data_IF_598015625690
#
_entry.id   IF_598015625690
#
_cell.length_a   1.000
_cell.length_b   1.000
_cell.length_c   1.000
_cell.angle_alpha   90.00
_cell.angle_beta   90.00
_cell.angle_gamma   90.00
#
_symmetry.space_group_name_H-M   'P 1'
#
loop_
_entity.id
_entity.type
_entity.pdbx_description
1 polymer ?
#
# COMPACT_ATOMS: atom_id res chain seq x y z
N UNK A 1 -10.86 6.31 28.56
CA UNK A 1 -10.81 6.48 26.41
C UNK A 1 -11.41 4.99 26.08
N UNK A 2 -11.48 4.10 25.98
CA UNK A 2 -11.98 2.92 25.63
C UNK A 2 -13.05 2.70 25.92
N UNK A 3 -13.78 3.08 27.04
CA UNK A 3 -15.24 2.91 27.16
C UNK A 3 -16.00 4.18 26.26
N UNK A 4 -15.38 5.45 25.99
CA UNK A 4 -15.80 6.32 25.47
C UNK A 4 -15.74 6.09 23.96
N UNK A 5 -14.93 5.29 23.71
CA UNK A 5 -15.07 4.95 21.65
C UNK A 5 -15.81 4.06 21.55
N UNK A 6 -16.23 2.90 22.93
CA UNK A 6 -17.07 2.16 22.31
C UNK A 6 -18.61 2.63 22.15
N UNK A 7 -18.60 3.53 23.83
CA UNK A 7 -20.20 4.11 23.55
C UNK A 7 -20.68 5.08 22.70
N UNK A 8 -19.49 6.06 22.08
CA UNK A 8 -19.77 6.51 20.64
C UNK A 8 -20.07 5.86 19.78
N UNK A 9 -19.20 4.74 19.60
CA UNK A 9 -19.49 3.62 18.31
C UNK A 9 -20.93 3.03 18.21
N UNK A 10 -21.40 2.85 19.38
CA UNK A 10 -22.72 2.22 19.45
C UNK A 10 -23.74 3.25 19.17
N UNK A 11 -23.79 4.49 19.91
CA UNK A 11 -24.66 4.88 19.74
C UNK A 11 -24.80 5.61 18.55
N UNK A 12 -23.99 5.80 17.28
CA UNK A 12 -23.68 6.71 15.59
C UNK A 12 -24.29 5.36 15.47
N UNK A 13 -24.95 4.29 15.77
CA UNK A 13 -25.44 3.07 14.81
C UNK A 13 -26.79 3.38 14.45
N UNK A 14 -27.50 4.62 15.24
CA UNK A 14 -28.87 4.69 14.65
C UNK A 14 -28.99 6.11 13.98
N UNK A 15 -27.98 6.35 13.98
CA UNK A 15 -27.56 7.73 12.87
C UNK A 15 -26.99 6.98 11.47
N UNK A 16 -26.31 6.42 11.58
CA UNK A 16 -26.25 5.31 10.06
C UNK A 16 -27.35 4.44 9.56
N UNK A 17 -27.94 4.14 10.58
CA UNK A 17 -29.16 3.22 10.07
C UNK A 17 -30.21 4.14 9.65
N UNK A 18 -30.35 5.39 10.06
CA UNK A 18 -31.21 6.47 9.21
C UNK A 18 -30.85 6.88 7.99
N UNK A 19 -29.62 7.00 7.71
CA UNK A 19 -29.16 7.46 6.76
C UNK A 19 -29.20 6.57 5.59
N UNK A 20 -28.90 4.88 6.18
CA UNK A 20 -29.20 3.49 5.17
C UNK A 20 -30.62 3.65 4.53
N UNK A 21 -31.70 4.26 5.73
CA UNK A 21 -33.24 4.20 5.26
C UNK A 21 -33.18 5.47 4.48
N UNK A 22 -32.89 6.43 4.75
CA UNK A 22 -33.18 7.51 3.69
C UNK A 22 -32.24 6.82 2.66
N UNK A 23 -30.96 6.67 2.40
CA UNK A 23 -30.22 5.87 1.08
C UNK A 23 -31.36 5.33 0.19
N UNK A 24 -32.00 4.02 0.83
CA UNK A 24 -32.85 2.85 0.47
C UNK A 24 -34.34 3.55 -0.20
N UNK A 25 -34.30 5.19 0.32
CA UNK A 25 -35.82 5.68 -0.05
C UNK A 25 -35.82 6.96 -1.18
N UNK A 26 -34.32 7.34 -0.97
CA UNK A 26 -34.20 8.27 -2.01
C UNK A 26 -32.66 8.39 -2.48
N UNK A 27 -31.98 7.55 -2.36
CA UNK A 27 -30.51 7.38 -2.66
C UNK A 27 -30.47 7.43 -4.47
N UNK A 28 -29.38 8.24 -4.75
CA UNK A 28 -28.92 7.73 -6.19
C UNK A 28 -28.35 6.60 -6.23
N UNK A 29 -28.76 5.29 -7.57
CA UNK A 29 -27.97 4.76 -8.39
C UNK A 29 -26.44 4.71 -8.04
N UNK A 30 -25.82 3.62 -7.35
CA UNK A 30 -24.13 3.27 -7.01
C UNK A 30 -23.61 3.38 -8.83
N UNK A 31 -23.13 4.36 -8.63
CA UNK A 31 -22.00 4.13 -9.71
C UNK A 31 -21.31 2.99 -10.31
N UNK A 32 -21.18 2.62 -11.65
CA UNK A 32 -20.97 1.02 -11.67
C UNK A 32 -18.92 1.58 -11.69
N UNK A 33 -18.05 0.81 -10.86
CA UNK A 33 -16.88 1.35 -10.85
C UNK A 33 -15.92 0.60 -10.44
N UNK A 34 -14.95 -0.22 -11.59
CA UNK A 34 -13.96 -1.02 -11.62
C UNK A 34 -13.06 -0.45 -10.69
N UNK A 35 -12.45 -1.34 -9.76
CA UNK A 35 -11.17 -1.08 -9.45
C UNK A 35 -10.02 -1.46 -10.10
N UNK A 36 -8.83 -0.50 -10.63
CA UNK A 36 -7.47 -0.36 -11.13
C UNK A 36 -6.93 -1.77 -10.29
N UNK A 37 -6.87 -2.57 -10.89
CA UNK A 37 -6.20 -4.14 -10.56
C UNK A 37 -4.79 -3.67 -11.64
N UNK A 38 -3.41 -4.34 -10.57
CA UNK A 38 -2.23 -4.23 -11.07
C UNK A 38 -2.03 -5.92 -11.24
N UNK A 39 -1.46 -5.73 -12.81
CA UNK A 39 -1.03 -7.41 -12.98
C UNK A 39 -0.56 -7.88 -12.11
N UNK A 40 -0.75 -9.10 -12.16
CA UNK A 40 -0.03 -10.09 -11.12
C UNK A 40 1.06 -10.88 -11.89
N UNK A 41 1.71 -10.71 -12.80
CA UNK A 41 2.92 -10.90 -14.05
C UNK A 41 3.85 -9.55 -13.71
N UNK A 42 3.18 -8.37 -13.62
CA UNK A 42 3.89 -7.24 -13.33
C UNK A 42 4.14 -7.51 -11.61
N UNK A 43 3.46 -7.37 -10.94
CA UNK A 43 3.77 -7.73 -9.37
C UNK A 43 4.71 -9.05 -9.40
N UNK A 44 5.06 -10.20 -10.07
CA UNK A 44 6.26 -11.30 -9.57
C UNK A 44 7.26 -10.81 -10.40
N UNK A 45 7.24 -9.75 -11.65
CA UNK A 45 8.56 -9.76 -12.29
C UNK A 45 9.09 -8.57 -11.15
N UNK A 46 8.51 -7.51 -10.57
CA UNK A 46 9.16 -6.66 -9.53
C UNK A 46 9.31 -7.23 -7.97
N UNK A 47 8.77 -8.75 -7.73
CA UNK A 47 9.63 -9.44 -6.58
C UNK A 47 10.66 -9.69 -6.61
N UNK A 48 10.69 -10.83 -8.27
CA UNK A 48 12.06 -11.03 -8.40
C UNK A 48 13.24 -10.60 -8.52
N UNK A 49 13.20 -9.43 -8.88
CA UNK A 49 14.09 -8.56 -9.67
C UNK A 49 14.72 -7.53 -8.16
N UNK A 50 13.49 -7.46 -7.14
CA UNK A 50 13.90 -6.20 -6.21
C UNK A 50 13.57 -6.46 -4.80
N UNK A 51 13.13 -7.50 -4.24
CA UNK A 51 12.68 -8.44 -3.39
C UNK A 51 13.71 -8.44 -2.00
N UNK A 52 15.45 -8.19 -2.90
CA UNK A 52 16.36 -8.29 -2.21
C UNK A 52 16.68 -7.24 -1.30
N UNK A 53 16.38 -6.00 -2.54
CA UNK A 53 16.99 -4.63 -2.29
C UNK A 53 16.13 -3.96 -1.25
N UNK A 54 14.87 -4.01 -1.27
CA UNK A 54 14.03 -3.57 -0.29
C UNK A 54 14.50 -3.89 1.54
N UNK A 55 14.42 -5.14 1.51
CA UNK A 55 14.79 -5.19 3.15
C UNK A 55 16.08 -5.12 3.42
N UNK A 56 17.05 -4.30 2.65
CA UNK A 56 18.26 -3.71 2.84
C UNK A 56 18.13 -2.16 2.96
N UNK A 57 16.98 -1.73 1.79
CA UNK A 57 16.25 -0.72 2.43
C UNK A 57 16.17 0.18 3.52
N UNK A 58 15.18 -0.75 4.15
CA UNK A 58 14.75 -0.53 5.09
C UNK A 58 15.29 -1.19 5.97
N UNK A 59 16.42 -1.38 6.49
CA UNK A 59 17.61 -1.50 7.39
C UNK A 59 18.25 0.03 7.80
N UNK A 60 18.43 0.24 6.77
CA UNK A 60 18.59 1.97 7.01
C UNK A 60 18.07 2.66 7.83
N UNK A 61 18.24 2.80 9.15
CA UNK A 61 17.84 3.74 10.24
C UNK A 61 17.68 4.90 9.37
N UNK A 62 18.60 5.76 9.15
CA UNK A 62 18.88 7.37 8.66
C UNK A 62 17.28 7.01 7.16
N UNK A 63 16.48 8.38 7.80
CA UNK A 63 15.30 8.31 6.45
C UNK A 63 15.43 8.80 5.31
N UNK A 64 16.90 9.72 5.10
CA UNK A 64 17.44 10.63 4.26
C UNK A 64 18.34 9.78 3.34
N UNK A 65 19.05 8.68 4.01
CA UNK A 65 19.68 7.47 2.83
C UNK A 65 18.66 6.38 2.38
N UNK A 66 17.81 6.01 3.25
CA UNK A 66 16.74 5.38 3.26
C UNK A 66 16.04 5.96 2.00
N UNK A 67 15.43 7.29 2.04
CA UNK A 67 14.87 7.51 0.55
C UNK A 67 15.61 7.49 -0.31
N UNK A 68 16.65 8.70 -0.56
CA UNK A 68 17.61 8.07 -1.80
C UNK A 68 17.58 6.58 -2.12
N UNK A 69 18.21 5.50 -1.44
CA UNK A 69 18.04 4.20 -1.81
C UNK A 69 17.06 3.64 -2.38
N UNK A 70 15.69 4.08 -1.57
CA UNK A 70 14.38 3.37 -2.11
C UNK A 70 14.40 4.31 -3.71
N UNK A 71 14.93 5.56 -3.62
CA UNK A 71 14.25 6.24 -5.23
C UNK A 71 15.42 5.77 -6.36
N UNK A 72 16.98 5.19 -5.46
CA UNK A 72 17.64 4.79 -6.88
C UNK A 72 17.18 3.54 -7.09
N UNK A 73 16.23 2.84 -6.37
CA UNK A 73 15.33 1.33 -6.72
C UNK A 73 14.35 1.53 -7.58
N UNK A 74 13.39 2.51 -7.23
CA UNK A 74 12.18 2.94 -8.25
C UNK A 74 12.88 3.63 -9.58
N UNK A 75 13.82 4.15 -9.66
CA UNK A 75 14.57 4.18 -11.07
C UNK A 75 14.77 3.27 -11.98
N UNK A 76 15.69 2.46 -11.29
CA UNK A 76 16.22 0.83 -11.63
C UNK A 76 14.69 0.20 -12.14
N UNK A 77 14.13 0.25 -11.38
CA UNK A 77 13.22 -0.23 -11.95
C UNK A 77 12.05 0.11 -13.06
N UNK A 78 11.71 1.48 -13.16
CA UNK A 78 11.53 2.13 -14.45
C UNK A 78 12.20 1.93 -15.75
N UNK A 79 13.44 2.42 -15.72
CA UNK A 79 14.18 1.98 -16.82
C UNK A 79 14.76 0.77 -17.31
N UNK A 80 14.29 -0.85 -15.95
CA UNK A 80 14.39 -1.80 -16.71
C UNK A 80 13.34 -2.23 -17.24
N UNK A 81 12.32 -1.99 -16.52
CA UNK A 81 10.55 -2.69 -16.79
C UNK A 81 9.81 -1.60 -17.51
N UNK A 82 10.09 -0.14 -17.91
CA UNK A 82 8.72 0.66 -18.71
C UNK A 82 9.11 -0.39 -19.94
N UNK A 83 8.33 -0.36 -21.06
CA UNK A 83 8.82 -0.46 -22.24
C UNK A 83 8.55 0.69 -23.23
N UNK A 84 9.76 0.71 -24.42
CA UNK A 84 9.82 1.17 -25.01
C UNK A 84 8.60 2.08 -25.63
N UNK A 85 7.68 0.86 -25.87
CA UNK A 85 6.42 0.96 -26.65
C UNK A 85 4.76 2.07 -25.86
N UNK A 86 4.62 3.55 -26.71
CA UNK A 86 4.06 4.00 -25.99
C UNK A 86 2.68 3.83 -26.49
N UNK A 87 2.35 2.24 -27.04
CA UNK A 87 1.38 1.79 -26.85
C UNK A 87 0.87 -0.05 -25.67
N UNK A 88 2.09 0.12 -24.98
CA UNK A 88 1.85 -0.45 -24.03
C UNK A 88 0.56 -0.32 -23.11
N UNK A 89 0.18 -1.38 -22.03
CA UNK A 89 -0.58 -1.48 -21.54
C UNK A 89 0.11 -1.37 -19.90
N UNK A 90 1.38 -1.31 -19.71
CA UNK A 90 1.98 -1.29 -18.75
C UNK A 90 2.67 0.63 -18.61
N UNK A 91 1.95 1.37 -17.94
CA UNK A 91 2.69 2.57 -17.72
C UNK A 91 3.89 3.12 -16.20
N UNK A 92 4.26 3.76 -16.20
CA UNK A 92 5.37 4.21 -15.26
C UNK A 92 4.36 4.49 -13.53
N UNK A 93 3.12 4.33 -13.71
CA UNK A 93 2.41 4.04 -12.66
C UNK A 93 1.98 2.84 -11.77
N UNK A 94 1.58 1.85 -13.12
CA UNK A 94 1.68 0.08 -12.68
C UNK A 94 2.86 -0.33 -11.85
N UNK A 95 3.83 0.32 -12.69
CA UNK A 95 5.26 0.06 -11.96
C UNK A 95 5.74 0.57 -10.53
N UNK A 96 5.10 1.93 -10.46
CA UNK A 96 5.56 2.15 -9.25
C UNK A 96 4.28 1.88 -8.12
N UNK A 97 2.83 1.50 -8.13
CA UNK A 97 1.73 0.78 -7.25
C UNK A 97 1.96 -0.71 -7.14
N UNK A 98 3.03 -1.29 -7.84
CA UNK A 98 3.20 -2.57 -7.32
C UNK A 98 4.60 -2.62 -6.92
N UNK A 99 5.86 -1.97 -6.82
CA UNK A 99 6.55 -1.60 -6.48
C UNK A 99 5.75 -1.52 -5.13
N UNK A 100 4.90 -0.86 -4.85
CA UNK A 100 4.69 -0.02 -3.55
C UNK A 100 3.92 -0.89 -2.52
N UNK A 101 3.19 -1.63 -3.21
CA UNK A 101 2.47 -3.58 -3.02
C UNK A 101 3.39 -3.98 -2.23
N UNK A 102 4.16 -4.40 -3.75
CA UNK A 102 5.64 -5.04 -2.99
C UNK A 102 6.07 -4.81 -1.60
N UNK A 103 6.60 -3.19 -1.70
CA UNK A 103 7.09 -2.45 -0.26
C UNK A 103 6.49 -2.85 0.94
N UNK A 104 4.89 -2.54 0.69
CA UNK A 104 4.06 -2.77 2.11
C UNK A 104 3.94 -4.09 2.76
N UNK A 105 4.07 -5.02 1.66
CA UNK A 105 4.13 -6.05 1.86
C UNK A 105 5.33 -6.64 2.90
N UNK A 106 6.55 -6.53 2.25
CA UNK A 106 7.97 -6.73 3.40
C UNK A 106 7.43 -6.01 4.04
N UNK A 107 7.84 -5.04 4.42
CA UNK A 107 7.84 -3.98 5.69
C UNK A 107 6.38 -4.74 6.56
N UNK A 108 5.37 -5.12 6.29
CA UNK A 108 4.41 -5.68 6.83
C UNK A 108 4.24 -6.68 7.61
N UNK A 109 5.31 -7.93 6.43
CA UNK A 109 5.84 -9.43 6.79
C UNK A 109 6.73 -9.10 8.30
N UNK A 110 7.82 -8.32 7.89
CA UNK A 110 8.81 -8.11 9.01
C UNK A 110 8.79 -7.91 10.34
N UNK A 111 7.65 -6.89 10.87
CA UNK A 111 6.69 -6.60 11.62
C UNK A 111 5.73 -7.72 12.56
N UNK A 112 5.36 -8.68 11.31
CA UNK A 112 4.37 -9.81 12.29
C UNK A 112 5.23 -10.76 12.26
N UNK A 113 6.30 -10.93 11.70
CA UNK A 113 7.51 -11.84 11.95
C UNK A 113 8.43 -11.20 13.38
N UNK A 114 7.93 -10.14 13.91
CA UNK A 114 8.72 -9.82 15.57
C UNK A 114 9.85 -9.32 15.10
N UNK A 115 10.31 -8.85 14.17
CA UNK A 115 11.83 -8.17 13.64
C UNK A 115 11.48 -6.62 13.87
N UNK A 116 12.30 -6.00 14.39
CA UNK A 116 12.39 -4.72 14.21
C UNK A 116 11.88 -3.58 14.07
N UNK A 117 11.09 -2.54 14.16
CA UNK A 117 11.11 -1.43 12.93
C UNK A 117 11.89 -1.30 12.02
N UNK A 118 11.19 -0.43 11.22
CA UNK A 118 12.22 0.49 9.72
C UNK A 118 13.39 1.21 10.78
N UNK A 119 13.29 1.61 12.36
CA UNK A 119 14.53 2.72 12.52
C UNK A 119 14.70 1.68 13.92
N UNK A 120 14.59 0.63 14.21
CA UNK A 120 14.88 -0.29 14.88
C UNK A 120 14.52 -0.54 16.45
N UNK A 121 13.36 0.34 16.68
CA UNK A 121 12.81 0.08 17.38
C UNK A 121 12.07 -0.93 17.44
N UNK A 122 11.55 -1.98 19.02
CA UNK A 122 10.81 -2.84 19.09
C UNK A 122 9.22 -2.49 19.33
N UNK A 123 8.33 -3.58 18.92
CA UNK A 123 6.51 -3.27 19.08
C UNK A 123 6.21 -2.49 19.96
N UNK A 124 7.20 -2.89 21.33
CA UNK A 124 6.34 -2.37 22.79
C UNK A 124 6.87 -0.45 23.41
N UNK A 125 7.81 -0.72 22.35
CA UNK A 125 8.55 1.18 22.95
C UNK A 125 8.31 2.39 21.78
#
# INVERSE_FOLDING_TARGET
>A
MLGGILFAHQEMQESIKAFEEMAKEVGKEPFEYEPKTIDENLLKAVEENFTDKIPEAYSIKDKQKRVQFIAGIKNKLIEEKLPEDEDSEVSESDLLDAFKKVEKRIVRTRLLNGEARIDGRDLDT
#
